data_IF_021663796808
#
_entry.id   IF_021663796808
#
_cell.length_a   1.000
_cell.length_b   1.000
_cell.length_c   1.000
_cell.angle_alpha   90.00
_cell.angle_beta   90.00
_cell.angle_gamma   90.00
#
_symmetry.space_group_name_H-M   'P 1'
#
loop_
_entity.id
_entity.type
_entity.pdbx_description
1 polymer ?
#
# COMPACT_ATOMS: atom_id res chain seq x y z
N UNK A 1 9.67 -11.79 8.55
CA UNK A 1 8.94 -12.43 9.69
C UNK A 1 7.68 -12.04 9.84
N UNK A 2 6.93 -10.95 9.29
CA UNK A 2 5.38 -10.90 9.69
C UNK A 2 4.43 -12.37 8.52
N UNK A 3 5.43 -12.46 7.61
CA UNK A 3 4.79 -13.28 6.87
C UNK A 3 4.88 -14.57 7.05
N UNK A 4 6.13 -14.97 7.47
CA UNK A 4 6.26 -16.35 8.13
C UNK A 4 5.60 -16.85 9.17
N UNK A 5 5.54 -15.87 10.03
CA UNK A 5 4.01 -16.10 11.23
C UNK A 5 2.75 -16.19 10.58
N UNK A 6 2.79 -15.82 9.89
CA UNK A 6 1.00 -15.67 8.77
C UNK A 6 1.25 -16.97 7.90
N UNK A 7 1.79 -17.73 7.51
CA UNK A 7 2.18 -18.89 6.63
C UNK A 7 2.26 -19.87 7.55
N UNK A 8 2.94 -20.03 8.99
CA UNK A 8 2.96 -20.75 9.78
C UNK A 8 1.47 -21.09 10.21
N UNK A 9 0.76 -19.50 10.68
CA UNK A 9 -1.02 -19.71 11.52
C UNK A 9 -1.47 -20.51 10.68
N UNK A 10 -1.59 -19.74 9.01
CA UNK A 10 -2.36 -20.66 8.17
C UNK A 10 -2.22 -22.29 7.57
N UNK A 11 -1.14 -22.67 7.84
CA UNK A 11 -0.61 -23.94 7.37
C UNK A 11 -0.94 -24.69 8.76
N UNK A 12 -0.73 -24.41 10.16
CA UNK A 12 -1.17 -24.79 11.40
C UNK A 12 -2.71 -25.35 11.50
N UNK A 13 -3.63 -24.44 11.13
CA UNK A 13 -4.82 -24.21 11.96
C UNK A 13 -5.74 -25.25 11.32
N UNK A 14 -5.51 -25.81 9.45
CA UNK A 14 -6.28 -26.45 9.18
C UNK A 14 -5.75 -27.94 9.87
N UNK A 15 -4.58 -28.44 10.60
CA UNK A 15 -3.82 -29.15 10.91
C UNK A 15 -4.80 -29.22 12.52
N UNK A 16 -5.03 -27.99 13.70
CA UNK A 16 -5.57 -28.06 14.65
C UNK A 16 -6.79 -28.21 14.90
N UNK A 17 -7.69 -27.26 13.44
CA UNK A 17 -8.97 -27.84 13.67
C UNK A 17 -9.37 -29.28 13.97
N UNK A 18 -8.52 -30.13 13.28
CA UNK A 18 -9.07 -31.31 12.53
C UNK A 18 -8.74 -32.31 14.21
N UNK A 19 -7.74 -32.05 15.43
CA UNK A 19 -7.26 -32.71 16.43
C UNK A 19 -8.19 -32.96 17.62
N UNK A 20 -9.15 -33.74 18.07
CA UNK A 20 -9.89 -33.72 18.81
C UNK A 20 -9.66 -33.35 20.46
N UNK A 21 -8.17 -33.55 20.60
CA UNK A 21 -7.49 -33.03 21.79
C UNK A 21 -7.15 -31.75 22.25
N UNK A 22 -7.00 -31.14 20.88
CA UNK A 22 -6.90 -29.59 20.97
C UNK A 22 -8.26 -28.70 21.25
N UNK A 23 -9.06 -29.19 20.61
CA UNK A 23 -10.55 -28.97 20.81
C UNK A 23 -11.00 -28.79 22.29
N UNK A 24 -10.44 -29.50 23.38
CA UNK A 24 -10.80 -29.67 24.82
C UNK A 24 -10.40 -28.45 25.78
N UNK A 25 -9.01 -28.20 24.96
CA UNK A 25 -8.49 -27.00 25.96
C UNK A 25 -8.92 -25.73 25.68
N UNK A 26 -7.93 -24.89 27.02
CA UNK A 26 -8.68 -23.64 27.12
C UNK A 26 -7.97 -22.67 26.58
N UNK A 27 -6.83 -23.02 25.36
CA UNK A 27 -6.17 -22.12 24.46
C UNK A 27 -7.04 -21.77 22.94
N UNK A 28 -7.34 -23.26 22.62
CA UNK A 28 -8.31 -22.64 21.28
C UNK A 28 -9.70 -21.29 21.78
N UNK A 29 -9.59 -21.07 22.58
CA UNK A 29 -10.82 -20.00 23.01
C UNK A 29 -9.85 -18.76 22.57
N UNK A 30 -8.42 -18.96 22.64
CA UNK A 30 -7.27 -17.51 22.24
C UNK A 30 -6.82 -17.08 21.01
N UNK A 31 -7.01 -18.45 20.31
CA UNK A 31 -6.89 -18.24 18.60
C UNK A 31 -8.49 -18.58 18.08
N UNK A 32 -9.79 -18.78 18.94
CA UNK A 32 -11.25 -18.07 18.44
C UNK A 32 -11.58 -16.82 18.98
N UNK A 33 -11.03 -16.47 19.56
CA UNK A 33 -11.56 -14.88 20.26
C UNK A 33 -10.11 -13.56 19.33
N UNK A 34 -9.25 -14.14 19.04
CA UNK A 34 -8.30 -13.34 18.01
C UNK A 34 -8.41 -13.69 16.73
N UNK A 35 -9.39 -14.67 16.80
CA UNK A 35 -9.36 -14.66 15.17
C UNK A 35 -8.58 -16.07 14.26
N UNK A 36 -7.29 -16.12 14.86
CA UNK A 36 -6.42 -17.20 14.08
C UNK A 36 -6.15 -16.67 12.51
N UNK A 37 -6.46 -17.74 11.77
CA UNK A 37 -5.95 -17.02 10.05
C UNK A 37 -7.11 -16.67 9.38
N UNK A 38 -8.26 -16.65 10.30
CA UNK A 38 -9.48 -16.04 9.84
C UNK A 38 -9.10 -14.08 10.36
N UNK A 39 -8.66 -14.17 10.86
CA UNK A 39 -7.98 -12.67 11.46
C UNK A 39 -9.53 -12.15 12.45
N UNK A 40 -8.99 -11.00 12.58
CA UNK A 40 -10.11 -10.40 13.17
C UNK A 40 -11.42 -9.82 12.95
N UNK A 41 -12.47 -10.53 13.36
CA UNK A 41 -14.30 -10.45 12.55
C UNK A 41 -14.59 -9.73 14.06
N UNK A 42 -15.28 -9.46 13.01
CA UNK A 42 -16.86 -8.39 14.10
C UNK A 42 -16.01 -7.27 15.15
N UNK A 43 -15.22 -6.59 14.18
CA UNK A 43 -14.59 -5.00 15.04
C UNK A 43 -15.60 -3.90 14.55
N UNK A 44 -16.26 -3.14 15.31
CA UNK A 44 -16.85 -1.85 15.50
C UNK A 44 -17.06 -1.11 14.29
N UNK A 45 -17.21 -0.85 13.40
CA UNK A 45 -17.87 -0.07 12.49
C UNK A 45 -17.62 1.84 13.21
N UNK A 46 -16.50 2.02 13.60
CA UNK A 46 -16.19 3.36 14.06
C UNK A 46 -15.79 4.00 13.20
N UNK A 47 -15.28 3.51 12.36
CA UNK A 47 -14.28 4.52 11.30
C UNK A 47 -15.39 4.95 10.31
N UNK A 48 -15.89 6.18 9.84
CA UNK A 48 -16.38 6.59 8.59
C UNK A 48 -15.67 7.60 7.95
N UNK A 49 -16.50 7.34 6.37
CA UNK A 49 -15.58 8.09 5.29
C UNK A 49 -14.97 9.61 5.84
N UNK A 50 -15.40 9.92 6.69
CA UNK A 50 -14.80 11.59 7.01
C UNK A 50 -13.46 10.99 8.04
N UNK A 51 -13.38 9.75 8.48
CA UNK A 51 -12.08 9.34 9.70
C UNK A 51 -11.06 9.44 8.37
N UNK A 52 -11.39 8.73 7.22
CA UNK A 52 -10.53 8.10 6.15
C UNK A 52 -9.87 9.11 5.37
N UNK A 53 -10.82 10.19 4.93
CA UNK A 53 -10.57 11.57 4.04
C UNK A 53 -9.52 12.39 4.96
N UNK A 54 -10.26 12.65 6.31
CA UNK A 54 -9.05 13.23 6.91
C UNK A 54 -7.84 12.63 7.43
N UNK A 55 -7.49 11.62 7.77
CA UNK A 55 -6.48 10.96 7.55
C UNK A 55 -5.64 11.33 6.66
N UNK A 56 -6.07 10.74 4.98
CA UNK A 56 -5.24 11.36 3.80
C UNK A 56 -5.13 12.64 3.83
N UNK A 57 -5.71 13.48 4.01
CA UNK A 57 -5.16 14.94 4.20
C UNK A 57 -4.68 15.29 5.04
N UNK A 58 -4.06 14.94 6.28
CA UNK A 58 -3.29 14.66 7.26
C UNK A 58 -1.70 14.15 6.84
N UNK A 59 -1.85 13.10 5.98
CA UNK A 59 -0.95 12.66 5.62
C UNK A 59 -0.15 12.79 4.10
N UNK A 60 -1.06 13.26 3.49
CA UNK A 60 -0.70 14.15 2.08
C UNK A 60 -0.08 15.55 2.51
N UNK A 61 -0.69 16.35 4.16
CA UNK A 61 -0.11 17.31 4.14
C UNK A 61 1.49 17.41 5.36
N UNK A 62 1.38 16.20 5.22
CA UNK A 62 2.95 16.07 6.00
C UNK A 62 3.64 15.43 5.08
N UNK A 63 3.30 14.42 4.46
CA UNK A 63 4.38 14.45 3.34
C UNK A 63 4.79 15.81 2.35
N UNK A 64 3.99 16.35 2.15
CA UNK A 64 4.36 17.83 1.05
C UNK A 64 5.60 18.31 1.66
N UNK A 65 4.79 18.66 3.58
CA UNK A 65 5.62 19.67 4.65
C UNK A 65 7.17 18.66 4.19
N UNK A 66 7.25 17.42 4.75
CA UNK A 66 8.41 16.38 4.91
C UNK A 66 9.58 17.18 3.90
N UNK A 67 8.74 16.79 2.47
CA UNK A 67 9.66 17.18 1.30
C UNK A 67 10.40 18.76 1.47
N UNK A 68 9.96 19.45 1.47
CA UNK A 68 10.17 20.69 1.46
C UNK A 68 10.91 21.14 2.31
N UNK A 69 10.73 20.08 3.71
CA UNK A 69 11.55 20.66 5.22
C UNK A 69 13.19 20.05 4.31
N UNK A 70 14.44 20.67 5.25
CA UNK A 70 15.59 20.22 5.53
C UNK A 70 15.66 18.76 5.81
N UNK A 71 14.74 17.76 6.51
CA UNK A 71 14.64 16.48 6.55
C UNK A 71 14.36 16.07 4.83
N UNK A 72 13.45 16.53 4.81
CA UNK A 72 13.06 16.13 2.95
C UNK A 72 14.72 16.17 1.79
N UNK A 73 15.27 16.95 2.10
CA UNK A 73 16.45 17.47 1.45
C UNK A 73 17.44 16.32 1.92
N UNK A 74 18.30 16.23 3.01
CA UNK A 74 18.80 14.91 3.23
C UNK A 74 18.15 13.63 2.86
N UNK A 75 16.97 13.42 2.44
CA UNK A 75 17.02 12.49 2.06
C UNK A 75 17.06 12.35 0.36
N UNK A 76 16.60 13.33 -0.61
CA UNK A 76 17.27 13.19 -1.29
C UNK A 76 18.06 13.45 -1.52
N UNK A 77 19.35 13.81 -0.64
CA UNK A 77 20.96 13.66 -0.83
C UNK A 77 21.21 12.49 -0.58
N UNK A 78 20.87 11.99 0.21
CA UNK A 78 21.00 10.46 0.67
C UNK A 78 20.44 9.36 -0.54
N UNK A 79 19.08 9.80 -1.25
CA UNK A 79 18.64 8.66 -2.45
C UNK A 79 19.75 8.89 -3.76
N UNK A 80 20.39 10.35 -4.09
CA UNK A 80 21.22 10.09 -4.95
C UNK A 80 22.96 9.79 -4.99
N UNK A 81 23.39 9.91 -3.68
CA UNK A 81 24.56 9.41 -3.23
C UNK A 81 24.90 9.83 -1.86
N UNK A 82 24.46 8.00 -1.66
CA UNK A 82 24.51 7.86 0.27
C UNK A 82 26.27 8.05 0.73
N UNK A 83 27.11 7.68 -0.22
CA UNK A 83 28.72 8.12 0.37
C UNK A 83 28.84 9.72 0.08
N UNK A 84 28.70 10.44 -0.85
CA UNK A 84 28.80 11.85 -0.62
C UNK A 84 27.67 12.30 0.41
N UNK A 85 26.97 12.20 0.51
CA UNK A 85 25.93 12.54 1.62
C UNK A 85 26.68 12.59 2.78
N UNK A 86 27.11 11.33 3.58
CA UNK A 86 27.92 10.92 4.52
C UNK A 86 28.86 12.10 4.29
N UNK A 87 30.04 11.97 3.60
CA UNK A 87 31.04 12.95 3.46
C UNK A 87 31.02 14.22 3.78
N UNK A 88 29.72 15.14 3.25
CA UNK A 88 29.05 15.86 3.37
C UNK A 88 28.28 16.80 5.12
N UNK A 89 28.08 15.01 6.09
CA UNK A 89 28.40 15.39 7.32
C UNK A 89 26.85 14.87 7.67
N UNK A 90 26.07 13.99 6.47
CA UNK A 90 24.48 13.96 6.88
C UNK A 90 24.75 12.01 7.45
N UNK A 91 24.19 12.56 8.51
CA UNK A 91 24.40 11.21 9.28
C UNK A 91 23.12 10.26 8.61
N UNK A 92 23.66 9.73 7.50
CA UNK A 92 22.07 8.67 6.48
C UNK A 92 21.63 7.72 7.41
N UNK A 93 22.22 6.81 8.77
CA UNK A 93 21.37 5.86 9.21
C UNK A 93 20.67 6.44 9.97
N UNK A 94 20.57 7.85 10.48
CA UNK A 94 19.84 8.24 11.24
C UNK A 94 18.52 8.88 10.80
N UNK A 95 18.74 9.63 9.28
CA UNK A 95 17.47 9.67 8.65
C UNK A 95 17.13 8.32 8.07
N UNK A 96 17.34 7.25 7.75
CA UNK A 96 17.17 6.28 7.20
C UNK A 96 16.25 5.41 8.42
N UNK A 97 16.48 5.43 9.28
CA UNK A 97 15.57 5.13 10.46
C UNK A 97 14.47 6.00 11.06
N UNK A 98 14.86 7.38 10.76
CA UNK A 98 13.25 8.08 11.42
C UNK A 98 12.39 8.46 9.96
N UNK A 99 12.81 7.91 9.02
CA UNK A 99 12.03 7.70 7.53
C UNK A 99 11.40 6.39 7.63
N UNK A 100 11.56 5.18 7.95
CA UNK A 100 11.36 4.14 7.90
C UNK A 100 10.30 3.86 9.70
N UNK A 101 10.77 4.55 10.76
CA UNK A 101 9.52 4.81 12.05
C UNK A 101 8.45 5.67 11.47
N UNK A 102 8.59 6.65 10.67
CA UNK A 102 7.40 7.70 9.77
C UNK A 102 6.58 6.92 8.82
N UNK A 103 7.62 5.84 7.94
CA UNK A 103 6.49 5.18 7.20
C UNK A 103 5.86 4.45 8.16
N UNK A 104 6.20 3.45 8.89
CA UNK A 104 5.35 2.25 9.61
C UNK A 104 4.26 3.22 10.05
N UNK A 105 4.59 4.17 10.96
CA UNK A 105 3.22 5.23 11.66
C UNK A 105 2.32 5.60 10.65
N UNK A 106 2.59 5.72 9.68
CA UNK A 106 1.69 6.50 8.71
C UNK A 106 0.76 5.06 7.75
N UNK A 107 1.71 4.11 7.81
CA UNK A 107 1.45 2.32 7.58
C UNK A 107 0.53 1.54 8.26
N UNK A 108 0.63 2.30 9.21
CA UNK A 108 -0.19 1.44 10.93
C UNK A 108 -1.17 2.35 11.17
N UNK A 109 -1.87 3.73 11.40
CA UNK A 109 -2.41 4.39 10.84
C UNK A 109 -3.87 4.17 9.87
N UNK A 110 -3.04 3.87 8.70
CA UNK A 110 -3.65 2.87 7.79
C UNK A 110 -4.21 1.88 7.35
N UNK A 111 -3.64 1.32 8.12
CA UNK A 111 -4.31 -0.41 8.65
C UNK A 111 -5.70 -0.18 9.73
N UNK A 112 -5.07 0.40 10.72
CA UNK A 112 -6.31 0.33 11.77
C UNK A 112 -7.47 0.79 11.21
N UNK A 113 -7.45 2.09 10.27
CA UNK A 113 -8.62 2.81 9.89
C UNK A 113 -9.14 1.71 8.93
N UNK A 114 -8.52 0.93 7.79
CA UNK A 114 -8.57 -0.01 7.11
C UNK A 114 -9.81 -0.81 7.81
N UNK A 115 -8.79 -1.86 8.88
CA UNK A 115 -9.60 -2.68 10.18
C UNK A 115 -11.08 -2.05 10.04
N UNK A 116 -11.13 -1.23 10.48
CA UNK A 116 -12.44 -0.54 11.18
C UNK A 116 -13.48 -0.35 10.11
N UNK A 117 -13.01 0.27 9.02
CA UNK A 117 -13.89 0.38 7.94
C UNK A 117 -14.61 -0.76 7.21
N UNK A 118 -13.74 -1.86 7.32
CA UNK A 118 -13.91 -3.34 6.38
C UNK A 118 -14.90 -4.35 7.72
N UNK A 119 -14.67 -3.39 8.61
CA UNK A 119 -15.14 -4.41 10.06
C UNK A 119 -14.35 -5.66 10.17
N UNK A 120 -13.76 -6.22 9.45
CA UNK A 120 -13.11 -7.58 9.23
C UNK A 120 -11.55 -7.32 8.75
N UNK A 121 -10.40 -8.20 9.25
CA UNK A 121 -9.44 -8.14 8.49
C UNK A 121 -8.81 -9.74 8.91
N UNK A 122 -8.59 -10.55 7.92
CA UNK A 122 -7.66 -11.67 7.71
C UNK A 122 -6.51 -11.56 7.19
N UNK A 123 -5.48 -12.92 7.45
CA UNK A 123 -4.03 -12.94 7.38
C UNK A 123 -3.93 -13.03 6.24
N UNK A 124 -5.23 -13.64 5.27
CA UNK A 124 -5.22 -13.91 4.07
C UNK A 124 -4.82 -13.04 3.25
N UNK A 125 -5.46 -11.81 3.20
CA UNK A 125 -6.01 -10.50 2.40
C UNK A 125 -4.51 -9.63 3.00
N UNK A 126 -3.90 -9.36 4.09
CA UNK A 126 -2.74 -8.54 3.92
C UNK A 126 -1.44 -9.29 3.27
N UNK A 127 -1.27 -10.35 2.70
CA UNK A 127 -0.51 -11.26 2.38
C UNK A 127 0.52 -10.08 1.08
N UNK A 128 1.66 -11.03 1.05
CA UNK A 128 2.72 -10.82 -0.19
C UNK A 128 2.17 -10.22 -1.16
N UNK A 129 0.76 -10.70 -1.96
CA UNK A 129 0.34 -9.54 -3.19
C UNK A 129 -0.25 -8.45 -2.92
N UNK A 130 -0.27 -8.36 -1.66
CA UNK A 130 -0.89 -6.45 -0.99
C UNK A 130 0.29 -5.60 -1.12
N UNK A 131 1.73 -6.64 -0.39
CA UNK A 131 2.53 -5.55 0.11
C UNK A 131 2.96 -5.05 -1.54
N UNK A 132 3.23 -5.98 -2.78
CA UNK A 132 3.28 -5.56 -4.18
C UNK A 132 2.74 -4.32 -4.72
N UNK A 133 1.24 -4.52 -4.23
CA UNK A 133 0.13 -3.44 -5.05
C UNK A 133 0.72 -2.47 -4.52
N UNK A 134 0.82 -2.04 -3.21
CA UNK A 134 1.44 -0.52 -2.68
C UNK A 134 2.90 -0.31 -3.18
N UNK A 135 3.67 -0.93 -3.12
CA UNK A 135 5.17 -0.79 -3.84
C UNK A 135 4.67 -0.57 -5.34
N UNK A 136 3.94 -0.79 -6.31
CA UNK A 136 3.71 -0.68 -7.71
C UNK A 136 2.68 0.66 -7.16
N UNK A 137 2.20 1.04 -6.84
CA UNK A 137 1.11 2.01 -6.91
C UNK A 137 2.13 2.90 -6.59
N UNK A 138 3.48 3.04 -5.88
CA UNK A 138 4.23 3.90 -5.45
C UNK A 138 5.44 4.36 -6.12
N UNK A 139 5.75 3.16 -7.64
CA UNK A 139 6.49 2.89 -8.49
C UNK A 139 5.98 3.59 -9.68
N UNK A 140 4.90 3.26 -9.73
CA UNK A 140 3.89 4.05 -10.71
C UNK A 140 3.77 5.50 -10.84
N UNK A 141 3.50 6.07 -9.53
CA UNK A 141 3.72 7.30 -9.39
C UNK A 141 4.45 8.05 -9.24
N UNK A 142 5.94 7.40 -8.98
CA UNK A 142 7.18 8.03 -9.21
C UNK A 142 7.88 8.22 -7.57
N UNK A 143 8.76 7.58 -7.46
CA UNK A 143 9.42 7.86 -6.24
C UNK A 143 10.28 8.87 -5.76
N UNK A 144 9.81 9.68 -6.50
CA UNK A 144 10.09 11.67 -5.93
C UNK A 144 8.92 12.00 -5.60
N UNK A 145 7.69 12.23 -6.20
CA UNK A 145 6.26 12.67 -6.16
C UNK A 145 5.36 12.25 -5.57
N UNK A 146 4.99 13.25 -4.71
CA UNK A 146 3.74 12.56 -3.86
C UNK A 146 2.75 12.59 -4.21
N UNK A 147 2.01 13.80 -5.18
CA UNK A 147 1.53 13.98 -6.20
C UNK A 147 0.86 12.68 -7.25
N UNK A 148 2.28 12.29 -7.77
CA UNK A 148 2.47 11.05 -8.58
C UNK A 148 1.55 9.73 -7.83
N UNK A 149 2.26 9.74 -6.77
CA UNK A 149 1.86 8.47 -6.14
C UNK A 149 0.52 8.42 -5.41
N UNK A 150 0.18 9.56 -5.14
CA UNK A 150 -1.24 9.81 -4.72
C UNK A 150 -2.18 9.46 -5.90
N UNK A 151 -1.72 10.06 -6.97
CA UNK A 151 -2.86 9.81 -8.45
C UNK A 151 -2.58 8.16 -8.99
N UNK A 152 -1.72 7.77 -8.54
CA UNK A 152 -1.02 6.15 -8.84
C UNK A 152 -2.12 5.19 -8.30
N UNK A 153 -1.94 5.92 -7.19
CA UNK A 153 -2.97 5.08 -5.95
C UNK A 153 -4.53 4.95 -6.03
N UNK A 154 -4.85 6.05 -6.62
CA UNK A 154 -6.13 6.41 -6.84
C UNK A 154 -7.06 5.33 -8.44
N UNK A 155 -5.85 5.63 -9.04
CA UNK A 155 -6.34 4.65 -10.77
C UNK A 155 -5.99 3.46 -10.39
N UNK A 156 -5.25 3.05 -10.11
CA UNK A 156 -4.63 1.80 -9.45
C UNK A 156 -5.82 1.08 -8.68
N UNK A 157 -6.02 1.66 -7.57
CA UNK A 157 -7.40 1.47 -6.83
C UNK A 157 -8.55 1.10 -7.88
N UNK A 158 -8.96 2.45 -8.28
CA UNK A 158 -10.44 2.35 -9.29
C UNK A 158 -10.12 1.27 -10.49
N UNK A 159 -9.08 1.06 -11.00
CA UNK A 159 -8.68 0.43 -12.40
C UNK A 159 -9.54 -1.19 -12.08
N UNK A 160 -9.14 -2.06 -11.17
CA UNK A 160 -9.67 -3.27 -10.64
C UNK A 160 -11.49 -2.69 -10.40
N UNK A 161 -11.81 -1.94 -9.90
CA UNK A 161 -13.23 -1.78 -9.91
C UNK A 161 -13.54 -2.07 -10.99
N UNK A 162 -13.55 -0.92 -11.70
CA UNK A 162 -13.97 -0.76 -13.14
C UNK A 162 -14.08 -1.71 -13.82
N UNK A 163 -13.17 -2.63 -13.21
CA UNK A 163 -12.84 -3.73 -14.52
C UNK A 163 -13.50 -4.80 -14.42
N UNK A 164 -14.30 -4.81 -12.45
CA UNK A 164 -14.91 -5.72 -12.19
C UNK A 164 -16.51 -5.26 -12.36
N UNK A 165 -17.26 -4.34 -12.97
CA UNK A 165 -17.94 -4.09 -13.39
C UNK A 165 -18.12 -4.57 -14.61
N UNK A 166 -16.96 -4.08 -15.83
CA UNK A 166 -17.15 -4.38 -17.09
C UNK A 166 -17.23 -5.82 -17.26
N UNK A 167 -16.31 -6.84 -16.28
CA UNK A 167 -16.18 -8.16 -16.57
C UNK A 167 -17.55 -8.87 -16.21
N UNK A 168 -18.79 -8.33 -15.12
CA UNK A 168 -19.28 -9.01 -14.96
C UNK A 168 -20.64 -8.78 -16.03
N UNK A 169 -20.69 -7.93 -16.63
CA UNK A 169 -21.49 -7.62 -17.57
C UNK A 169 -21.15 -8.37 -18.92
N UNK A 170 -19.77 -8.79 -19.51
CA UNK A 170 -19.23 -9.67 -20.35
C UNK A 170 -19.84 -11.08 -19.96
N UNK A 171 -19.68 -11.57 -18.53
CA UNK A 171 -19.61 -13.05 -18.03
C UNK A 171 -21.59 -13.35 -18.48
N UNK A 172 -22.24 -11.85 -18.50
CA UNK A 172 -23.71 -12.57 -18.56
C UNK A 172 -23.90 -12.77 -20.02
N UNK A 173 -23.22 -12.34 -20.91
CA UNK A 173 -23.35 -12.14 -22.40
C UNK A 173 -22.82 -13.28 -23.23
N UNK A 174 -21.99 -14.40 -22.58
CA UNK A 174 -21.06 -15.18 -23.11
C UNK A 174 -21.21 -16.58 -21.97
N UNK A 175 -21.57 -17.73 -22.71
CA UNK A 175 -21.97 -19.15 -21.71
C UNK A 175 -20.98 -19.34 -21.34
N UNK A 176 -21.14 -19.92 -19.67
CA UNK A 176 -19.33 -20.50 -18.94
C UNK A 176 -19.12 -21.74 -19.64
N UNK A 177 -19.05 -21.66 -21.33
CA UNK A 177 -18.03 -22.59 -22.09
C UNK A 177 -16.65 -22.28 -21.93
N UNK A 178 -16.36 -21.42 -21.55
CA UNK A 178 -14.94 -21.01 -21.26
C UNK A 178 -14.67 -20.77 -19.72
N UNK A 179 -13.45 -21.56 -19.07
CA UNK A 179 -13.27 -20.67 -17.48
C UNK A 179 -12.30 -19.62 -18.40
N UNK A 180 -12.95 -18.72 -18.11
CA UNK A 180 -11.72 -17.37 -18.38
C UNK A 180 -11.04 -17.04 -17.58
N UNK A 181 -9.60 -17.11 -17.58
CA UNK A 181 -8.69 -16.88 -16.12
C UNK A 181 -9.76 -15.31 -15.91
N UNK A 182 -9.76 -15.33 -14.37
CA UNK A 182 -10.14 -14.02 -13.94
C UNK A 182 -9.73 -12.81 -14.27
N UNK A 183 -10.40 -12.16 -15.62
CA UNK A 183 -9.63 -10.85 -16.75
C UNK A 183 -9.12 -9.50 -16.19
N UNK A 184 -9.63 -9.78 -14.88
CA UNK A 184 -9.21 -8.40 -13.91
C UNK A 184 -7.84 -8.49 -13.69
N UNK A 185 -7.02 -9.69 -13.61
CA UNK A 185 -5.52 -9.85 -13.22
C UNK A 185 -4.88 -9.80 -14.48
N UNK A 186 -5.13 -10.34 -15.96
CA UNK A 186 -4.21 -10.88 -16.64
C UNK A 186 -4.72 -8.87 -17.76
N UNK A 187 -5.97 -8.48 -17.44
CA UNK A 187 -5.89 -6.96 -17.76
C UNK A 187 -4.84 -5.82 -16.79
N UNK A 188 -5.26 -6.55 -15.61
CA UNK A 188 -4.18 -5.47 -14.66
C UNK A 188 -2.80 -5.43 -15.05
N UNK A 189 -2.59 -7.05 -14.74
CA UNK A 189 -0.88 -6.88 -15.40
C UNK A 189 -0.52 -6.64 -16.84
N UNK A 190 -1.08 -6.16 -17.95
CA UNK A 190 -1.09 -5.74 -18.95
C UNK A 190 -0.76 -4.90 -18.58
N UNK A 191 -2.33 -4.00 -18.15
CA UNK A 191 -1.87 -2.52 -18.09
C UNK A 191 -0.46 -2.12 -17.10
N UNK A 192 0.01 -2.75 -15.88
CA UNK A 192 0.86 -2.61 -15.28
C UNK A 192 2.45 -2.32 -16.82
N UNK A 193 2.33 -3.53 -17.11
CA UNK A 193 3.88 -3.57 -17.78
C UNK A 193 3.15 -2.55 -19.02
N UNK A 194 2.02 -2.43 -19.30
CA UNK A 194 1.91 -1.12 -20.86
C UNK A 194 2.55 0.21 -19.89
N UNK A 195 2.16 0.55 -18.93
CA UNK A 195 2.56 1.64 -18.06
C UNK A 195 4.12 1.70 -18.12
N UNK A 196 4.74 0.64 -17.43
CA UNK A 196 5.81 0.49 -16.90
C UNK A 196 6.60 0.77 -18.58
N UNK A 197 6.49 0.34 -19.61
CA UNK A 197 7.03 0.79 -20.88
C UNK A 197 6.74 1.90 -21.18
N UNK A 198 5.43 2.57 -21.11
CA UNK A 198 4.94 3.92 -21.73
C UNK A 198 5.66 5.34 -20.80
N UNK A 199 5.63 5.14 -19.62
CA UNK A 199 6.45 5.85 -18.60
C UNK A 199 7.54 5.36 -17.80
N UNK A 200 8.44 4.95 -17.96
CA UNK A 200 9.80 4.26 -16.72
C UNK A 200 9.84 5.23 -15.38
N UNK A 201 9.54 6.60 -15.90
CA UNK A 201 9.32 7.33 -14.34
C UNK A 201 8.47 7.58 -13.82
N UNK A 202 7.33 7.19 -14.24
CA UNK A 202 6.23 6.46 -13.21
C UNK A 202 5.23 7.76 -13.90
N UNK A 203 4.30 8.49 -13.84
CA UNK A 203 3.25 9.10 -13.64
C UNK A 203 3.84 11.08 -14.06
N UNK A 204 4.68 10.74 -12.68
CA UNK A 204 5.07 12.43 -12.51
C UNK A 204 6.61 12.11 -12.01
N UNK A 205 6.90 11.21 -12.18
CA UNK A 205 8.99 11.00 -11.42
C UNK A 205 9.14 12.03 -10.92
N UNK A 206 10.20 12.89 -10.67
CA UNK A 206 10.59 14.26 -9.52
C UNK A 206 10.00 15.39 -9.35
N UNK A 207 8.72 15.93 -10.53
CA UNK A 207 7.88 16.97 -10.28
C UNK A 207 6.87 16.80 -9.48
N UNK A 208 6.62 17.76 -8.88
CA UNK A 208 5.19 17.98 -8.53
C UNK A 208 4.11 18.99 -9.57
N UNK A 209 2.38 18.06 -9.89
CA UNK A 209 1.69 18.47 -10.15
C UNK A 209 1.62 20.37 -9.83
N UNK A 210 2.17 20.49 -8.59
CA UNK A 210 2.24 22.37 -8.37
C UNK A 210 3.62 23.18 -8.63
N UNK A 211 4.63 22.16 -8.89
CA UNK A 211 5.79 23.05 -9.67
C UNK A 211 5.40 23.20 -11.21
N UNK A 212 4.22 23.05 -12.15
CA UNK A 212 4.08 23.41 -12.99
C UNK A 212 3.73 24.82 -13.04
N UNK A 213 3.34 25.39 -11.58
CA UNK A 213 2.75 27.24 -11.82
C UNK A 213 4.09 27.78 -11.56
N UNK A 214 4.96 27.03 -10.92
CA UNK A 214 5.95 28.19 -9.77
C UNK A 214 7.28 28.21 -11.17
N UNK A 215 7.05 28.56 -12.71
CA UNK A 215 8.06 29.12 -13.44
C UNK A 215 8.63 30.60 -12.33
N UNK A 216 9.33 30.34 -11.71
CA UNK A 216 10.52 31.40 -10.98
C UNK A 216 11.28 31.76 -11.89
N UNK A 217 11.54 33.31 -12.35
CA UNK A 217 12.05 33.81 -13.24
C UNK A 217 13.40 33.57 -12.81
N UNK A 218 14.03 33.70 -13.85
CA UNK A 218 15.31 33.70 -14.26
C UNK A 218 16.42 34.56 -13.61
N UNK A 219 17.07 34.40 -12.31
CA UNK A 219 17.56 35.37 -11.32
C UNK A 219 18.59 35.60 -12.55
N UNK A 220 18.89 37.19 -12.63
CA UNK A 220 19.91 37.26 -13.38
C UNK A 220 21.29 37.69 -12.54
N UNK A 221 22.72 37.33 -13.39
CA UNK A 221 23.55 36.95 -12.49
C UNK A 221 24.76 37.85 -12.09
#
# INVERSE_FOLDING_TARGET
FGEIVRVVLQSTQTQLSQAPDVAATPWPLLTLKLGGALGFIGLPFYTTLFWVYLAVALTLAVAIRLKRSSYGRAFLAIREDEVAAEALGVHTTRYKVRAFVLAAFLAGVAGALYAHLVGSVNAGELGFQKSFEVVIMVVLGGMGSVSGSTLAAIVLTLLPELLRTVTGSVNTYLPRAYELPDLRMIIYSLALILMMILRPQGFFGLREIWDWRVRRRPRPA
#
